data_IF_439808497419
#
_entry.id   IF_439808497419
#
_cell.length_a   1.000
_cell.length_b   1.000
_cell.length_c   1.000
_cell.angle_alpha   90.00
_cell.angle_beta   90.00
_cell.angle_gamma   90.00
#
_symmetry.space_group_name_H-M   'P 1'
#
loop_
_entity.id
_entity.type
_entity.pdbx_description
1 polymer ?
#
# COMPACT_ATOMS: atom_id res chain seq x y z
N UNK A 1 10.04 -21.90 11.09
CA UNK A 1 9.53 -21.13 10.23
C UNK A 1 9.15 -22.25 9.64
N UNK A 2 7.66 -22.63 9.01
CA UNK A 2 7.24 -23.32 8.17
C UNK A 2 7.41 -23.36 6.92
N UNK A 3 7.88 -24.46 6.16
CA UNK A 3 7.83 -24.15 4.47
C UNK A 3 6.25 -24.52 4.26
N UNK A 4 6.53 -23.32 2.90
CA UNK A 4 5.07 -23.49 2.14
C UNK A 4 4.63 -24.90 2.09
N UNK A 5 3.44 -25.04 2.14
CA UNK A 5 2.35 -25.97 1.48
C UNK A 5 1.73 -25.97 0.22
N UNK A 6 1.85 -26.99 -0.15
CA UNK A 6 1.35 -27.02 -2.14
C UNK A 6 0.26 -26.01 -1.81
N UNK A 7 -0.68 -26.50 -1.26
CA UNK A 7 -1.98 -25.74 -0.88
C UNK A 7 -1.72 -23.86 -1.33
N UNK A 8 -0.75 -23.69 -0.74
CA UNK A 8 -0.56 -22.05 -1.07
C UNK A 8 -0.04 -21.37 -2.31
N UNK A 9 0.16 -22.34 -2.82
CA UNK A 9 0.68 -22.49 -4.33
C UNK A 9 -0.39 -22.32 -5.50
N UNK A 10 -1.16 -21.12 -5.65
CA UNK A 10 -1.70 -21.51 -7.07
C UNK A 10 -1.90 -22.86 -7.76
N UNK A 11 -2.32 -23.81 -7.79
CA UNK A 11 -1.95 -24.73 -8.93
C UNK A 11 -2.52 -24.14 -10.04
N UNK A 12 -1.91 -23.00 -10.68
CA UNK A 12 -2.00 -22.86 -12.25
C UNK A 12 -2.08 -23.53 -13.27
N UNK A 13 -3.52 -24.30 -14.03
CA UNK A 13 -2.79 -25.08 -15.21
C UNK A 13 -2.22 -24.12 -16.11
N UNK A 14 -0.69 -24.13 -16.04
CA UNK A 14 -0.21 -23.49 -17.24
C UNK A 14 0.10 -24.22 -18.29
N UNK A 15 -1.43 -23.58 -19.25
CA UNK A 15 -1.52 -23.48 -20.74
C UNK A 15 -0.03 -23.14 -21.26
N UNK A 16 0.36 -23.48 -22.26
CA UNK A 16 1.82 -23.88 -22.66
C UNK A 16 1.95 -22.60 -23.58
N UNK A 17 1.57 -21.60 -22.65
CA UNK A 17 2.13 -20.38 -23.27
C UNK A 17 2.28 -18.96 -22.13
N UNK A 18 2.10 -19.39 -20.95
CA UNK A 18 2.52 -18.36 -19.95
C UNK A 18 4.55 -18.64 -19.44
N UNK A 19 5.04 -17.36 -19.94
CA UNK A 19 6.13 -17.14 -19.88
C UNK A 19 6.14 -16.03 -18.39
N UNK A 20 6.66 -16.80 -17.06
CA UNK A 20 7.00 -15.66 -16.35
C UNK A 20 7.26 -14.66 -16.71
N UNK A 21 6.91 -13.19 -15.68
CA UNK A 21 7.27 -12.19 -15.87
C UNK A 21 8.08 -11.64 -15.17
N UNK A 22 8.65 -10.48 -15.65
CA UNK A 22 10.05 -9.76 -14.62
C UNK A 22 9.59 -9.16 -12.89
N UNK A 23 10.83 -9.46 -12.51
CA UNK A 23 10.59 -9.37 -10.80
C UNK A 23 11.94 -8.42 -10.60
N UNK A 24 11.48 -7.15 -9.64
CA UNK A 24 12.53 -6.27 -9.65
C UNK A 24 12.63 -6.04 -7.81
N UNK A 25 13.92 -5.73 -7.31
CA UNK A 25 13.57 -5.80 -5.99
C UNK A 25 14.58 -4.38 -5.70
N UNK A 26 13.96 -4.02 -4.87
CA UNK A 26 15.01 -2.43 -4.40
C UNK A 26 15.15 -2.51 -3.07
N UNK A 27 16.24 -1.79 -2.98
CA UNK A 27 16.75 -1.77 -0.91
C UNK A 27 16.83 -0.10 -1.18
N UNK A 28 16.34 0.54 -0.33
CA UNK A 28 16.53 1.84 -0.15
C UNK A 28 15.36 2.36 0.55
N UNK A 29 15.51 3.68 0.98
CA UNK A 29 14.31 4.45 1.53
C UNK A 29 13.39 4.86 0.89
N UNK A 30 12.04 4.36 0.67
CA UNK A 30 11.13 4.81 0.00
C UNK A 30 10.66 5.93 -0.27
N UNK A 31 11.15 6.70 0.75
CA UNK A 31 10.44 7.65 0.31
C UNK A 31 12.01 9.03 0.13
N UNK A 32 13.23 8.36 -0.68
CA UNK A 32 13.55 9.06 -1.32
C UNK A 32 13.04 8.74 -2.72
N UNK A 33 14.06 9.64 -3.66
CA UNK A 33 13.96 9.68 -5.20
C UNK A 33 14.94 9.41 -6.13
N UNK A 34 15.87 8.40 -5.13
CA UNK A 34 16.94 8.46 -5.78
C UNK A 34 16.95 6.76 -6.54
N UNK A 35 15.75 6.19 -6.52
CA UNK A 35 15.60 4.58 -7.10
C UNK A 35 14.76 4.23 -7.82
N UNK A 36 14.06 5.72 -8.37
CA UNK A 36 12.64 5.45 -9.01
C UNK A 36 13.36 4.93 -10.76
N UNK A 37 14.25 5.87 -10.89
CA UNK A 37 14.85 6.05 -12.15
C UNK A 37 15.50 4.36 -12.72
N UNK A 38 16.08 4.54 -11.58
CA UNK A 38 16.97 2.61 -11.60
C UNK A 38 15.63 1.54 -11.97
N UNK A 39 14.81 1.65 -11.62
CA UNK A 39 13.83 0.44 -11.75
C UNK A 39 12.62 0.99 -12.94
N UNK A 40 12.29 2.03 -12.81
CA UNK A 40 10.87 2.25 -13.67
C UNK A 40 11.31 2.70 -15.42
N UNK A 41 12.53 3.43 -15.20
CA UNK A 41 13.17 4.60 -16.55
C UNK A 41 12.87 6.29 -15.80
N UNK A 42 13.34 6.91 -16.56
CA UNK A 42 12.67 8.16 -16.30
C UNK A 42 11.15 8.56 -16.21
N UNK A 43 10.73 9.18 -15.72
CA UNK A 43 9.20 9.34 -15.95
C UNK A 43 8.14 8.40 -15.50
N UNK A 44 8.69 7.13 -15.25
CA UNK A 44 8.08 5.52 -15.00
C UNK A 44 7.07 5.94 -13.55
N UNK A 45 5.88 5.35 -13.65
CA UNK A 45 5.07 5.16 -12.42
C UNK A 45 4.50 3.94 -12.28
N UNK A 46 4.02 3.45 -11.21
CA UNK A 46 3.36 2.13 -11.51
C UNK A 46 1.66 2.44 -11.36
N UNK A 47 1.50 1.39 -12.21
CA UNK A 47 -0.10 0.97 -12.55
C UNK A 47 -0.90 0.33 -11.31
N UNK A 48 -0.66 -0.46 -10.51
CA UNK A 48 -0.68 -1.05 -9.28
C UNK A 48 0.03 -0.68 -8.08
N UNK A 49 -0.33 -0.44 -7.38
CA UNK A 49 0.57 -0.49 -5.74
C UNK A 49 -0.04 -1.27 -4.60
N UNK A 50 1.08 -2.52 -4.00
CA UNK A 50 -0.49 -3.25 -2.87
C UNK A 50 0.62 -3.09 -1.59
N UNK A 51 -0.16 -2.30 -0.79
CA UNK A 51 0.04 -2.50 0.60
C UNK A 51 -0.04 -3.52 1.44
N UNK A 52 0.62 -4.21 1.81
CA UNK A 52 0.34 -5.03 2.90
C UNK A 52 1.07 -4.55 4.26
N UNK A 53 0.66 -4.35 5.37
CA UNK A 53 1.70 -4.17 6.75
C UNK A 53 2.87 -3.15 6.99
N UNK A 54 3.05 -2.59 5.41
CA UNK A 54 4.02 -1.16 5.49
C UNK A 54 3.51 -0.13 5.90
N UNK A 55 2.03 0.74 5.82
CA UNK A 55 1.80 1.60 6.63
C UNK A 55 1.84 1.42 8.46
N UNK A 56 1.53 0.02 8.66
CA UNK A 56 1.32 -0.08 10.23
C UNK A 56 2.78 -0.37 10.29
N UNK A 57 4.01 -0.33 9.64
CA UNK A 57 5.63 -0.72 10.05
C UNK A 57 5.76 0.81 10.78
N UNK A 58 4.89 1.64 9.72
CA UNK A 58 5.35 2.84 10.43
C UNK A 58 5.16 3.60 11.21
N UNK A 59 6.10 4.69 12.09
CA UNK A 59 5.40 5.73 12.94
C UNK A 59 4.43 6.60 12.72
N UNK A 60 3.18 6.46 13.13
CA UNK A 60 1.77 7.23 12.94
C UNK A 60 2.44 8.87 12.30
N UNK A 61 3.30 9.26 13.00
CA UNK A 61 3.20 10.82 12.37
C UNK A 61 3.82 10.74 10.91
N UNK A 62 4.42 9.92 10.50
CA UNK A 62 4.72 9.19 8.84
C UNK A 62 3.90 9.04 7.97
N UNK A 63 2.62 8.46 8.36
CA UNK A 63 1.77 8.08 7.64
C UNK A 63 0.96 9.43 6.53
N UNK A 64 1.06 10.69 6.93
CA UNK A 64 1.28 11.37 5.61
C UNK A 64 2.15 11.46 5.21
N UNK A 65 3.53 11.26 5.20
CA UNK A 65 4.57 10.76 3.79
C UNK A 65 4.15 9.84 3.36
N UNK A 66 3.82 8.62 3.50
CA UNK A 66 3.38 7.29 2.93
C UNK A 66 2.19 7.84 2.34
N UNK A 67 0.94 8.57 2.32
CA UNK A 67 -0.35 9.00 1.43
C UNK A 67 0.60 9.90 0.68
N UNK A 68 1.13 10.86 0.79
CA UNK A 68 1.82 11.74 -0.32
C UNK A 68 3.08 10.56 -1.23
N UNK A 69 3.97 9.68 -0.90
CA UNK A 69 4.58 9.06 -1.30
C UNK A 69 3.89 8.36 -2.43
N UNK A 70 2.28 7.61 -2.27
CA UNK A 70 1.82 6.39 -2.89
C UNK A 70 0.90 7.20 -4.21
N UNK A 71 0.77 8.70 -3.73
CA UNK A 71 0.21 9.23 -5.23
C UNK A 71 1.65 9.79 -5.79
N UNK A 72 2.59 10.06 -5.56
CA UNK A 72 3.59 10.46 -6.50
C UNK A 72 3.70 9.08 -6.83
N UNK A 73 4.23 8.06 -6.67
CA UNK A 73 4.65 6.82 -7.22
C UNK A 73 3.36 6.28 -8.35
N UNK A 74 1.95 6.71 -8.52
CA UNK A 74 0.82 6.37 -9.09
C UNK A 74 0.53 6.77 -10.14
N UNK A 75 0.57 6.21 -11.34
CA UNK A 75 -0.20 6.54 -12.55
C UNK A 75 -1.65 7.46 -12.14
N UNK A 76 -1.93 8.17 -13.17
CA UNK A 76 -3.27 9.11 -13.10
C UNK A 76 -4.40 7.59 -13.32
N UNK A 77 -5.25 7.20 -12.38
CA UNK A 77 -5.92 6.03 -13.02
C UNK A 77 -5.09 5.07 -12.44
N UNK A 78 -4.16 5.01 -12.03
CA UNK A 78 -3.66 3.86 -11.38
C UNK A 78 -5.02 3.26 -9.92
N UNK A 79 -3.95 2.23 -9.52
CA UNK A 79 -4.84 0.98 -8.85
C UNK A 79 -3.92 1.20 -7.62
N UNK A 80 -4.26 1.68 -6.13
CA UNK A 80 -3.90 1.46 -4.39
C UNK A 80 -4.65 0.29 -3.71
N UNK A 81 -4.31 -0.73 -3.86
CA UNK A 81 -4.77 -1.55 -3.27
C UNK A 81 -4.44 -1.56 -1.42
N UNK A 82 -4.52 -1.76 -0.03
CA UNK A 82 -4.46 -1.21 1.17
C UNK A 82 -5.07 -2.60 1.50
N UNK A 83 -4.64 -3.52 2.19
CA UNK A 83 -4.63 -4.20 3.40
C UNK A 83 -4.23 -4.19 4.55
N UNK A 84 -5.72 -3.56 5.38
CA UNK A 84 -5.45 -3.15 6.71
C UNK A 84 -5.19 -3.87 7.73
N UNK A 85 -4.56 -3.65 8.41
CA UNK A 85 -3.66 -4.76 9.54
C UNK A 85 -2.55 -3.71 10.52
N UNK A 86 -2.69 -4.27 11.76
CA UNK A 86 -3.71 -5.06 12.70
C UNK A 86 -5.14 -3.99 13.25
N UNK A 87 -6.36 -4.59 13.00
CA UNK A 87 -7.16 -3.64 12.80
C UNK A 87 -7.56 -4.34 14.40
N UNK A 88 -7.04 -5.38 15.60
CA UNK A 88 -7.56 -5.82 16.87
C UNK A 88 -6.18 -4.63 17.92
N UNK A 89 -5.46 -4.91 17.58
CA UNK A 89 -4.61 -3.57 18.58
C UNK A 89 -4.81 -2.12 18.55
N UNK A 90 -4.84 -2.26 19.94
CA UNK A 90 -4.87 -0.52 20.20
C UNK A 90 -4.18 0.52 20.15
N UNK A 91 -4.73 1.36 19.34
CA UNK A 91 -4.28 3.02 18.65
C UNK A 91 -2.75 3.33 19.39
N UNK A 92 -3.19 3.19 20.87
CA UNK A 92 -1.88 4.06 21.74
C UNK A 92 -1.00 2.94 21.85
N UNK A 93 -1.10 1.42 21.50
CA UNK A 93 0.26 0.31 21.90
C UNK A 93 1.17 0.63 20.60
N UNK A 94 2.28 0.61 21.74
CA UNK A 94 3.86 0.73 20.74
C UNK A 94 3.90 -0.48 19.44
N UNK A 95 4.37 0.34 18.36
CA UNK A 95 5.09 -0.81 17.18
C UNK A 95 6.47 -0.93 17.16
N UNK A 96 6.76 -1.56 15.81
CA UNK A 96 5.70 -1.95 15.21
C UNK A 96 4.65 -3.74 15.24
N UNK A 97 3.93 -3.81 15.09
CA UNK A 97 3.17 -3.05 14.16
C UNK A 97 2.14 -1.82 15.16
N UNK A 98 1.77 -0.59 14.66
CA UNK A 98 0.94 0.32 14.62
C UNK A 98 -0.92 -0.44 15.08
N UNK A 99 -1.03 0.17 16.01
CA UNK A 99 -2.73 -0.07 15.12
C UNK A 99 -3.17 0.52 14.39
N UNK A 100 -4.23 0.49 14.01
CA UNK A 100 -4.89 0.68 12.97
C UNK A 100 -6.71 0.94 12.77
N UNK A 101 -7.08 1.68 12.42
CA UNK A 101 -8.41 2.23 12.33
C UNK A 101 -8.84 2.70 11.54
N UNK A 102 -9.33 2.39 10.31
CA UNK A 102 -9.81 3.28 8.88
C UNK A 102 -9.04 4.21 8.51
N UNK A 103 -7.80 4.22 8.96
CA UNK A 103 -6.98 5.25 8.34
C UNK A 103 -6.91 5.39 6.82
N UNK A 104 -6.42 4.03 6.26
CA UNK A 104 -6.94 3.95 4.66
C UNK A 104 -7.87 4.86 4.24
N UNK A 105 -9.09 4.31 5.01
CA UNK A 105 -10.40 5.32 4.46
C UNK A 105 -10.58 6.99 4.46
N UNK A 106 -9.74 7.18 5.66
CA UNK A 106 -9.96 8.88 5.96
C UNK A 106 -9.00 9.41 4.92
N UNK A 107 -7.42 8.47 4.31
CA UNK A 107 -6.90 9.18 3.59
C UNK A 107 -7.45 9.34 2.57
N UNK A 108 -7.74 8.25 1.72
CA UNK A 108 -8.47 8.00 0.18
C UNK A 108 -9.61 8.33 0.07
N UNK A 109 -10.80 8.15 1.09
CA UNK A 109 -12.04 8.67 0.60
C UNK A 109 -12.23 9.90 1.47
N UNK A 110 -12.07 10.42 2.30
CA UNK A 110 -12.05 11.85 2.70
C UNK A 110 -11.43 12.82 2.73
N UNK A 111 -9.81 12.49 1.73
CA UNK A 111 -8.75 13.41 1.89
C UNK A 111 -8.28 14.02 3.10
N UNK A 112 -9.04 13.25 4.57
CA UNK A 112 -8.74 14.02 5.73
C UNK A 112 -7.09 13.23 6.08
N UNK A 113 -6.58 13.21 7.40
CA UNK A 113 -5.51 13.06 8.19
C UNK A 113 -4.80 12.16 8.88
N UNK A 114 -5.60 11.01 8.11
CA UNK A 114 -5.42 9.57 8.84
C UNK A 114 -5.93 9.55 10.57
N UNK A 115 -6.27 10.55 11.03
CA UNK A 115 -6.58 10.59 12.17
C UNK A 115 -8.02 9.14 12.41
N UNK A 116 -8.01 8.84 13.34
CA UNK A 116 -9.90 7.79 12.95
C UNK A 116 -10.48 9.34 14.14
N UNK A 117 -11.42 9.32 13.05
CA UNK A 117 -12.80 10.43 13.26
C UNK A 117 -13.82 9.24 12.99
N UNK A 118 -14.54 9.36 14.01
CA UNK A 118 -15.56 8.96 14.65
C UNK A 118 -16.83 9.14 13.40
N UNK A 119 -16.99 8.99 12.38
CA UNK A 119 -17.55 9.31 11.18
C UNK A 119 -19.36 7.91 10.78
N UNK A 120 -20.03 8.51 10.65
CA UNK A 120 -21.27 7.15 9.94
C UNK A 120 -21.09 7.05 8.76
N UNK A 121 -21.92 6.05 8.19
CA UNK A 121 -21.53 5.29 7.14
C UNK A 121 -22.31 6.58 6.30
N UNK A 122 -21.65 7.37 5.33
CA UNK A 122 -22.11 7.97 3.96
C UNK A 122 -21.76 7.09 2.81
N UNK A 123 -22.52 6.73 1.85
CA UNK A 123 -21.72 6.00 0.21
C UNK A 123 -20.74 7.43 -0.35
N UNK A 124 -20.10 7.05 -0.58
CA UNK A 124 -18.58 8.11 -1.36
C UNK A 124 -18.30 7.59 -2.87
N UNK A 125 -18.71 9.33 -3.33
CA UNK A 125 -17.77 9.11 -4.65
C UNK A 125 -16.29 9.44 -4.53
N UNK A 126 -15.29 8.42 -4.94
CA UNK A 126 -13.70 8.85 -4.85
C UNK A 126 -13.22 10.21 -5.91
N UNK A 127 -13.33 11.29 -5.39
CA UNK A 127 -12.42 12.37 -5.85
C UNK A 127 -10.90 12.14 -6.25
N UNK A 128 -10.81 12.03 -6.83
CA UNK A 128 -9.15 12.16 -7.35
C UNK A 128 -9.31 13.60 -8.10
N UNK A 129 -7.76 14.37 -7.13
CA UNK A 129 -7.43 15.25 -7.43
C UNK A 129 -6.97 15.67 -8.58
N UNK A 130 -7.61 16.43 -9.69
CA UNK A 130 -6.88 17.04 -10.69
C UNK A 130 -5.60 17.80 -10.75
#
# INVERSE_FOLDING_TARGET
MQSPSPENIAMVEVGSSMEPGSVGFIQGDVFKQDWEANLLGEDVKFDLIYDYTFLCAMHPNMRRLWEKRMAELLKPGGLLICLEFPLWKDLKSPGPLWGLKGVYWDFLAHGGDGASHSYGTCPIHVRTSS
#
